data_IF_107767167286
#
_entry.id   IF_107767167286
#
_cell.length_a   1.000
_cell.length_b   1.000
_cell.length_c   1.000
_cell.angle_alpha   90.00
_cell.angle_beta   90.00
_cell.angle_gamma   90.00
#
_symmetry.space_group_name_H-M   'P 1'
#
loop_
_entity.id
_entity.type
_entity.pdbx_description
1 polymer ?
#
# COMPACT_ATOMS: atom_id res chain seq x y z
N UNK A 1 -5.16 -22.36 8.34
CA UNK A 1 -3.87 -21.77 8.10
C UNK A 1 -4.13 -21.67 6.20
N UNK A 2 -4.63 -20.23 6.68
CA UNK A 2 -5.06 -19.62 4.98
C UNK A 2 -3.88 -18.55 4.15
N UNK A 3 -3.08 -18.10 5.57
CA UNK A 3 -2.24 -17.24 5.68
C UNK A 3 -0.95 -17.35 4.73
N UNK A 4 -0.50 -18.75 4.52
CA UNK A 4 0.66 -19.17 3.84
C UNK A 4 -0.08 -18.57 1.75
N UNK A 5 -1.13 -19.42 1.83
CA UNK A 5 -1.66 -19.77 0.14
C UNK A 5 -2.13 -18.29 -0.33
N UNK A 6 -2.43 -17.38 0.80
CA UNK A 6 -2.27 -15.85 -0.16
C UNK A 6 -1.29 -15.12 -0.43
N UNK A 7 -0.28 -15.61 0.28
CA UNK A 7 1.37 -15.06 -0.12
C UNK A 7 1.86 -15.92 -1.17
N UNK A 8 1.28 -16.67 -1.95
CA UNK A 8 2.31 -17.53 -2.65
C UNK A 8 1.78 -17.28 -3.72
N UNK A 9 -0.34 -17.06 -4.18
CA UNK A 9 -0.79 -16.45 -5.22
C UNK A 9 -0.49 -15.25 -5.64
N UNK A 10 0.17 -14.42 -4.83
CA UNK A 10 0.37 -13.36 -4.93
C UNK A 10 2.11 -13.41 -5.77
N UNK A 11 2.88 -14.09 -5.27
CA UNK A 11 4.57 -14.10 -5.66
C UNK A 11 4.33 -13.96 -7.55
N UNK A 12 3.71 -14.24 -8.53
CA UNK A 12 3.69 -13.77 -10.08
C UNK A 12 3.60 -12.54 -10.26
N UNK A 13 1.92 -11.56 -9.56
CA UNK A 13 1.88 -10.67 -10.30
C UNK A 13 2.74 -9.33 -9.55
N UNK A 14 3.40 -8.72 -10.32
CA UNK A 14 4.31 -7.22 -10.04
C UNK A 14 3.13 -6.35 -8.81
N UNK A 15 3.31 -5.86 -8.16
CA UNK A 15 2.18 -4.71 -7.41
C UNK A 15 1.98 -3.55 -8.78
N UNK A 16 2.59 -3.46 -9.68
CA UNK A 16 1.81 -2.41 -10.79
C UNK A 16 1.11 -2.94 -11.35
N UNK A 17 1.18 -4.40 -11.32
CA UNK A 17 -0.22 -5.23 -12.36
C UNK A 17 -1.70 -5.13 -11.63
N UNK A 18 -1.25 -5.20 -10.29
CA UNK A 18 -2.58 -5.50 -9.28
C UNK A 18 -3.24 -3.92 -9.23
N UNK A 19 -2.27 -2.61 -8.99
CA UNK A 19 -2.91 -1.17 -9.22
C UNK A 19 -3.36 -1.23 -10.42
N UNK A 20 -3.16 -1.76 -11.89
CA UNK A 20 -3.78 -1.07 -12.95
C UNK A 20 -5.36 -2.33 -12.90
N UNK A 21 -5.47 -3.44 -12.29
CA UNK A 21 -6.50 -4.21 -11.67
C UNK A 21 -7.28 -3.48 -11.44
N UNK A 22 -6.43 -2.79 -10.13
CA UNK A 22 -7.59 -1.40 -9.21
C UNK A 22 -8.15 -0.08 -9.74
N UNK A 23 -7.09 0.10 -10.55
CA UNK A 23 -7.92 1.46 -11.06
C UNK A 23 -8.60 1.14 -12.57
N UNK A 24 -8.63 -0.49 -12.93
CA UNK A 24 -9.69 -0.90 -13.89
C UNK A 24 -11.05 -1.31 -13.06
N UNK A 25 -11.15 -0.72 -11.41
CA UNK A 25 -12.10 -0.74 -10.84
C UNK A 25 -12.73 -2.08 -10.12
N UNK A 26 -11.89 -2.93 -9.49
CA UNK A 26 -11.44 -3.98 -9.00
C UNK A 26 -11.41 -3.32 -7.32
N UNK A 27 -12.31 -2.73 -6.75
CA UNK A 27 -12.65 -2.32 -5.80
C UNK A 27 -12.36 -3.76 -4.39
N UNK A 28 -12.78 -4.84 -4.65
CA UNK A 28 -12.10 -6.06 -3.38
C UNK A 28 -11.07 -5.98 -3.56
N UNK A 29 -9.84 -6.32 -4.66
CA UNK A 29 -8.44 -6.09 -4.80
C UNK A 29 -8.29 -4.64 -3.99
N UNK A 30 -8.26 -3.97 -4.53
CA UNK A 30 -8.37 -2.81 -3.78
C UNK A 30 -8.06 -2.62 -2.14
N UNK A 31 -9.40 -3.17 -1.67
CA UNK A 31 -9.78 -3.49 -0.24
C UNK A 31 -8.79 -3.71 0.69
N UNK A 32 -8.15 -5.55 -0.37
CA UNK A 32 -7.39 -6.61 -0.20
C UNK A 32 -5.68 -6.03 -0.02
N UNK A 33 -5.52 -5.07 -1.22
CA UNK A 33 -4.57 -4.35 -1.54
C UNK A 33 -3.93 -3.74 -0.12
N UNK A 34 -4.59 -2.42 0.02
CA UNK A 34 -4.55 -1.82 0.75
C UNK A 34 -4.19 -2.55 2.65
N UNK A 35 -4.65 -3.35 2.58
CA UNK A 35 -4.89 -4.24 3.91
C UNK A 35 -3.42 -5.11 4.55
N UNK A 36 -3.11 -5.58 3.16
CA UNK A 36 -1.78 -6.22 2.94
C UNK A 36 -0.41 -5.35 2.96
N UNK A 37 -1.06 -4.27 2.74
CA UNK A 37 0.58 -3.05 2.71
C UNK A 37 0.06 -2.21 4.26
N UNK A 38 -0.70 -2.71 5.04
CA UNK A 38 -0.79 -2.11 6.42
C UNK A 38 0.21 -1.75 6.86
N UNK A 39 1.28 -3.06 7.12
CA UNK A 39 2.58 -2.90 7.81
C UNK A 39 3.65 -1.71 7.19
N UNK A 40 3.58 -1.85 5.69
CA UNK A 40 4.76 -0.31 5.30
C UNK A 40 4.12 0.56 5.81
N UNK A 41 3.16 1.02 5.33
CA UNK A 41 2.12 1.83 5.84
C UNK A 41 2.86 3.00 7.09
N UNK A 42 2.41 1.91 8.38
CA UNK A 42 2.78 2.06 9.33
C UNK A 42 4.56 2.65 9.45
N UNK A 43 4.90 1.59 8.72
CA UNK A 43 6.49 1.61 8.43
C UNK A 43 6.91 3.44 8.23
N UNK A 44 6.66 3.73 7.19
CA UNK A 44 6.59 5.27 6.40
C UNK A 44 5.80 6.30 7.44
N UNK A 45 5.08 5.87 8.00
CA UNK A 45 4.63 7.26 9.58
C UNK A 45 5.30 6.91 10.09
N UNK A 46 6.01 6.21 11.08
CA UNK A 46 6.92 5.32 12.31
C UNK A 46 9.00 6.03 11.60
N UNK A 47 8.61 6.46 10.10
CA UNK A 47 10.42 6.57 9.77
C UNK A 47 10.15 8.40 9.99
N UNK A 48 8.76 9.21 9.70
CA UNK A 48 8.32 10.57 9.62
C UNK A 48 8.79 10.98 11.31
N UNK A 49 7.99 10.26 12.19
CA UNK A 49 7.56 10.09 13.44
C UNK A 49 8.46 9.84 14.49
N UNK A 50 9.53 10.25 15.13
CA UNK A 50 10.03 9.98 16.42
C UNK A 50 9.36 8.88 18.15
N UNK A 51 8.14 8.42 17.53
CA UNK A 51 7.09 8.07 18.17
C UNK A 51 7.14 6.35 17.95
N UNK A 52 7.35 5.82 19.38
CA UNK A 52 6.86 4.34 19.12
C UNK A 52 6.11 3.52 18.55
N UNK A 53 6.30 2.45 17.38
CA UNK A 53 5.05 1.62 16.83
C UNK A 53 3.68 1.27 17.68
N UNK A 54 3.54 1.16 18.99
CA UNK A 54 2.79 0.57 19.33
C UNK A 54 1.55 0.78 19.91
N UNK A 55 1.13 2.59 18.92
CA UNK A 55 0.05 3.12 19.34
C UNK A 55 -0.51 3.90 18.21
N UNK A 56 0.07 3.16 16.83
CA UNK A 56 -0.15 4.37 15.39
C UNK A 56 -1.36 4.33 14.83
N UNK A 57 -2.20 2.67 14.89
CA UNK A 57 -3.15 2.49 14.40
C UNK A 57 -4.49 3.87 15.01
N UNK A 58 -4.71 4.22 16.05
CA UNK A 58 -5.72 5.28 17.08
C UNK A 58 -5.54 6.66 16.28
N UNK A 59 -4.05 7.33 15.58
CA UNK A 59 -3.62 8.34 15.83
C UNK A 59 -4.20 8.72 14.09
N UNK A 60 -4.51 10.39 13.84
CA UNK A 60 -4.55 10.94 13.07
C UNK A 60 -3.50 10.18 11.42
N UNK A 61 -1.98 10.14 12.29
CA UNK A 61 -1.54 10.00 10.70
C UNK A 61 -1.84 8.84 10.13
N UNK A 62 -2.09 7.85 10.63
CA UNK A 62 -2.51 6.15 10.30
C UNK A 62 -3.56 6.48 9.35
N UNK A 63 -4.81 7.55 9.59
CA UNK A 63 -5.62 7.20 8.58
C UNK A 63 -5.27 8.58 7.65
N UNK A 64 -4.53 9.59 7.50
CA UNK A 64 -3.52 9.93 6.79
C UNK A 64 -2.93 9.06 5.44
N UNK A 65 -1.98 8.16 6.47
CA UNK A 65 -1.24 7.40 5.59
C UNK A 65 -1.98 6.48 4.75
N UNK A 66 -3.01 6.30 5.30
CA UNK A 66 -4.02 5.10 4.44
C UNK A 66 -4.70 6.25 2.97
N UNK A 67 -5.54 7.32 3.65
CA UNK A 67 -5.33 8.19 2.03
C UNK A 67 -4.48 8.59 0.84
N UNK A 68 -3.10 9.06 1.95
CA UNK A 68 -2.38 8.95 0.90
C UNK A 68 -1.40 7.70 0.15
N UNK A 69 -1.66 6.61 0.73
CA UNK A 69 -1.53 5.09 0.25
C UNK A 69 -2.50 4.92 -1.18
N UNK A 70 -3.78 5.24 -0.61
CA UNK A 70 -5.02 4.88 -1.41
C UNK A 70 -4.99 6.15 -2.63
N UNK A 71 -4.20 7.41 -2.39
CA UNK A 71 -4.06 7.99 -3.34
C UNK A 71 -2.71 7.49 -4.36
N UNK A 72 -1.72 6.82 -3.86
CA UNK A 72 -0.68 6.37 -4.69
C UNK A 72 -1.24 5.51 -5.48
N UNK A 73 -2.16 4.96 -5.16
CA UNK A 73 -3.02 3.68 -5.99
C UNK A 73 -3.58 4.11 -7.20
N UNK A 74 -3.86 5.26 -6.75
CA UNK A 74 -4.80 6.21 -7.98
C UNK A 74 -4.19 6.77 -9.39
N UNK A 75 -2.82 7.33 -8.48
CA UNK A 75 -2.29 8.26 -9.59
C UNK A 75 -0.96 7.86 -9.82
N UNK A 76 -0.71 5.81 -9.79
CA UNK A 76 0.85 5.60 -9.99
C UNK A 76 0.45 5.31 -11.85
N UNK A 77 1.47 5.60 -11.87
CA UNK A 77 1.70 5.56 -13.90
C UNK A 77 3.05 4.68 -13.70
N UNK A 78 2.40 3.54 -14.59
CA UNK A 78 3.18 2.19 -14.98
C UNK A 78 4.40 2.90 -15.87
N UNK A 79 4.10 3.89 -16.83
CA UNK A 79 5.59 3.99 -17.55
C UNK A 79 5.82 5.15 -17.15
N UNK A 80 6.06 5.36 -16.06
CA UNK A 80 7.36 6.03 -15.47
C UNK A 80 8.37 5.47 -14.85
N UNK A 81 8.90 4.26 -15.22
CA UNK A 81 9.62 3.28 -14.81
C UNK A 81 9.89 3.43 -13.13
N UNK A 82 8.97 3.50 -12.35
CA UNK A 82 9.06 3.46 -10.74
C UNK A 82 8.47 2.40 -10.31
N UNK A 83 8.89 1.58 -9.43
CA UNK A 83 8.11 0.61 -8.44
C UNK A 83 7.26 1.35 -7.76
N UNK A 84 6.27 0.42 -8.15
CA UNK A 84 4.95 1.27 -6.76
C UNK A 84 5.20 1.44 -5.65
N UNK A 85 6.06 0.84 -4.73
CA UNK A 85 6.41 0.84 -3.61
C UNK A 85 7.57 1.86 -3.39
N UNK A 86 8.55 2.20 -4.81
CA UNK A 86 9.45 3.57 -4.82
C UNK A 86 8.38 4.99 -4.98
N UNK A 87 7.19 4.89 -5.17
CA UNK A 87 5.95 5.84 -6.07
C UNK A 87 5.34 6.31 -4.74
N UNK A 88 5.18 5.11 -3.83
CA UNK A 88 4.16 5.42 -2.29
C UNK A 88 5.24 5.66 -1.32
N UNK A 89 6.13 5.37 -1.51
CA UNK A 89 7.13 5.86 -0.55
C UNK A 89 7.31 7.40 -0.29
N UNK A 90 7.97 7.58 -1.67
CA UNK A 90 8.49 9.27 -2.22
C UNK A 90 7.43 9.90 -2.68
N UNK A 91 6.43 9.55 -2.89
CA UNK A 91 5.05 9.88 -3.81
C UNK A 91 4.97 11.83 -3.64
N UNK A 92 5.33 12.68 -4.42
CA UNK A 92 4.89 13.48 -4.58
C UNK A 92 5.05 13.21 -6.43
#
# INVERSE_FOLDING_TARGET
>A
MLFIWTLFEYTSETAANIVKKIQNGDKQLREKFIRDYIPFIIKIISSFYSKKLFDVENRDEYSIGLIAFDEAIEKYDTSKNKSFLSFAWFGR
#
